data_IF_491765489104
#
_entry.id   IF_491765489104
#
_cell.length_a   1.000
_cell.length_b   1.000
_cell.length_c   1.000
_cell.angle_alpha   90.00
_cell.angle_beta   90.00
_cell.angle_gamma   90.00
#
_symmetry.space_group_name_H-M   'P 1'
#
loop_
_entity.id
_entity.type
_entity.pdbx_description
1 polymer ?
#
# COMPACT_ATOMS: atom_id res chain seq x y z
N UNK A 1 10.46 -0.89 -0.89
CA UNK A 1 10.52 0.31 -0.93
C UNK A 1 11.08 1.07 0.16
N UNK A 2 11.26 2.25 -0.31
CA UNK A 2 12.28 3.04 0.34
C UNK A 2 10.86 3.89 0.97
N UNK A 3 11.33 4.25 2.32
CA UNK A 3 10.10 5.12 2.83
C UNK A 3 10.95 6.55 4.13
N UNK A 4 10.28 7.50 4.09
CA UNK A 4 10.80 8.27 4.74
C UNK A 4 9.51 8.53 6.17
N UNK A 5 9.98 7.77 7.38
CA UNK A 5 8.89 8.17 8.40
C UNK A 5 8.79 9.56 8.75
N UNK A 6 8.02 10.36 9.30
CA UNK A 6 7.69 11.60 8.64
C UNK A 6 7.54 12.15 10.42
N UNK A 7 6.44 11.56 10.86
CA UNK A 7 5.78 11.86 12.22
C UNK A 7 4.86 10.43 12.91
N UNK A 8 4.54 10.20 14.45
CA UNK A 8 4.31 9.34 14.11
C UNK A 8 2.81 9.79 14.57
N UNK A 9 1.47 9.45 14.46
CA UNK A 9 0.25 8.83 14.06
C UNK A 9 -0.53 9.11 15.90
N UNK A 10 -1.63 8.72 15.58
CA UNK A 10 -2.18 9.06 16.92
C UNK A 10 -3.02 7.71 17.70
N UNK A 11 -2.82 6.55 16.55
CA UNK A 11 -2.65 5.32 17.28
C UNK A 11 -1.45 4.54 18.04
N UNK A 12 -1.13 3.71 18.35
CA UNK A 12 -0.11 2.92 18.57
C UNK A 12 0.65 2.48 17.65
N UNK A 13 1.83 2.39 17.40
CA UNK A 13 2.91 2.39 16.62
C UNK A 13 2.26 2.58 14.98
N UNK A 14 1.48 3.87 15.03
CA UNK A 14 0.98 4.56 13.71
C UNK A 14 2.01 5.63 13.39
N UNK A 15 2.49 5.26 12.20
CA UNK A 15 3.70 6.19 11.89
C UNK A 15 2.75 7.08 10.09
N UNK A 16 2.87 8.38 10.00
CA UNK A 16 3.29 8.75 8.72
C UNK A 16 4.21 8.72 7.90
N UNK A 17 4.35 8.45 6.13
CA UNK A 17 5.38 8.04 5.67
C UNK A 17 5.32 9.47 4.52
N UNK A 18 6.87 9.42 3.74
CA UNK A 18 6.34 9.50 2.31
C UNK A 18 7.88 8.46 1.42
N UNK A 19 7.27 8.74 0.58
CA UNK A 19 7.87 7.86 -0.92
C UNK A 19 8.26 8.66 -1.87
N UNK A 20 8.73 8.14 -2.87
CA UNK A 20 8.82 8.78 -4.55
C UNK A 20 7.68 9.11 -4.66
N UNK A 21 6.71 7.70 -4.43
CA UNK A 21 5.35 8.18 -5.14
C UNK A 21 4.14 9.13 -4.40
N UNK A 22 4.80 9.48 -3.27
CA UNK A 22 3.51 9.90 -2.37
C UNK A 22 3.80 9.74 -1.29
N UNK A 23 2.64 10.14 -0.40
CA UNK A 23 2.42 9.94 1.47
C UNK A 23 1.74 9.50 1.89
N UNK A 24 1.62 8.62 2.95
CA UNK A 24 0.85 7.26 3.46
C UNK A 24 0.61 7.64 4.58
N UNK A 25 0.02 6.42 5.27
CA UNK A 25 0.15 6.46 6.77
C UNK A 25 -0.04 4.65 6.65
N UNK A 26 0.40 4.52 8.55
CA UNK A 26 0.27 2.68 8.00
C UNK A 26 0.91 2.53 9.76
N UNK A 27 1.09 1.21 9.92
CA UNK A 27 1.15 0.94 11.37
C UNK A 27 2.59 -0.17 11.27
N UNK A 28 3.49 1.00 11.46
CA UNK A 28 5.17 -0.09 11.65
C UNK A 28 5.07 -0.73 12.73
N UNK A 29 5.42 -2.06 12.22
CA UNK A 29 5.82 -3.53 12.53
C UNK A 29 7.18 -4.11 12.41
N UNK A 30 7.88 -3.25 13.60
CA UNK A 30 9.29 -3.84 13.78
C UNK A 30 9.65 -2.74 15.12
N UNK A 31 10.99 -2.80 15.48
CA UNK A 31 11.57 -1.76 16.50
C UNK A 31 11.22 -0.27 16.27
N UNK A 32 10.76 0.64 17.40
CA UNK A 32 10.51 1.63 17.05
C UNK A 32 11.63 3.01 16.29
N UNK A 33 11.26 3.35 15.61
CA UNK A 33 11.87 4.45 14.31
C UNK A 33 11.36 5.85 14.67
N UNK A 34 12.22 6.70 14.66
CA UNK A 34 11.84 8.23 15.02
C UNK A 34 11.85 8.85 13.85
N UNK A 35 10.91 10.08 13.64
CA UNK A 35 10.94 10.81 12.70
C UNK A 35 12.04 11.10 11.87
N UNK A 36 12.46 11.17 10.37
CA UNK A 36 13.21 11.52 9.66
C UNK A 36 13.78 10.15 9.20
N UNK A 37 13.79 8.86 10.05
CA UNK A 37 14.36 7.71 9.23
C UNK A 37 14.02 7.81 8.16
N UNK A 38 14.95 7.25 7.42
CA UNK A 38 14.93 5.92 6.08
C UNK A 38 15.17 5.22 6.36
N UNK A 39 14.18 4.04 5.57
CA UNK A 39 14.07 2.63 5.26
C UNK A 39 13.65 2.16 4.54
N UNK A 40 14.04 1.05 4.10
CA UNK A 40 12.97 0.04 3.08
C UNK A 40 12.01 -0.78 4.08
N UNK A 41 11.26 -0.78 3.10
CA UNK A 41 10.24 -1.63 4.01
C UNK A 41 9.27 -2.27 2.91
N UNK A 42 8.45 -3.43 3.09
CA UNK A 42 7.61 -3.98 2.25
C UNK A 42 6.27 -3.41 2.84
N UNK A 43 4.70 -3.45 2.23
CA UNK A 43 3.25 -3.50 2.51
C UNK A 43 3.16 -4.62 2.54
N UNK A 44 1.67 -4.58 3.30
CA UNK A 44 0.99 -5.83 3.64
C UNK A 44 -0.54 -4.66 4.41
N UNK A 45 -1.52 -4.97 3.14
CA UNK A 45 -2.81 -4.45 3.14
C UNK A 45 -3.30 -5.67 3.68
N UNK A 46 -4.15 -5.74 5.18
CA UNK A 46 -4.25 -6.88 6.06
C UNK A 46 -5.92 -6.76 5.88
N UNK A 47 -6.76 -5.58 5.43
CA UNK A 47 -8.03 -5.78 5.18
C UNK A 47 -7.97 -7.19 3.94
N UNK A 48 -9.51 -7.46 3.83
CA UNK A 48 -10.18 -7.92 2.66
C UNK A 48 -10.72 -6.71 1.87
N UNK A 49 -9.92 -7.15 0.50
CA UNK A 49 -10.63 -6.11 -0.26
C UNK A 49 -11.93 -6.50 -1.67
N UNK A 50 -12.65 -6.12 -1.76
CA UNK A 50 -13.56 -6.23 -2.95
C UNK A 50 -13.39 -5.80 -4.18
N UNK A 51 -13.10 -6.30 -4.95
CA UNK A 51 -12.66 -5.67 -6.17
C UNK A 51 -13.64 -5.31 -7.05
N UNK A 52 -13.67 -4.00 -7.62
CA UNK A 52 -14.71 -3.09 -8.02
C UNK A 52 -15.65 -2.44 -6.89
N UNK A 53 -15.03 -2.12 -5.94
CA UNK A 53 -15.41 -1.41 -4.52
C UNK A 53 -14.22 -0.56 -4.38
N UNK A 54 -13.17 -1.57 -3.86
CA UNK A 54 -11.53 -0.69 -2.95
C UNK A 54 -10.98 -1.01 -4.34
N UNK A 55 -10.74 -1.73 -5.32
CA UNK A 55 -10.01 -1.73 -6.14
C UNK A 55 -11.02 -1.52 -7.21
N UNK A 56 -10.22 -1.09 -7.81
CA UNK A 56 -10.84 -0.07 -9.42
C UNK A 56 -9.92 0.62 -10.39
N UNK A 57 -10.27 -0.11 -11.82
CA UNK A 57 -9.49 0.72 -12.80
C UNK A 57 -9.39 1.81 -13.19
N UNK A 58 -8.04 2.42 -13.54
CA UNK A 58 -8.03 3.98 -13.58
C UNK A 58 -7.57 4.60 -14.67
N UNK A 59 -7.84 5.76 -15.23
CA UNK A 59 -6.72 6.06 -16.25
C UNK A 59 -5.57 6.48 -15.79
N UNK A 60 -4.85 5.65 -14.99
CA UNK A 60 -3.53 6.59 -14.73
C UNK A 60 -1.86 5.98 -15.69
N UNK A 61 -1.57 6.93 -15.36
CA UNK A 61 -0.01 6.82 -16.05
C UNK A 61 1.22 6.62 -15.26
N UNK A 62 0.90 6.67 -14.48
CA UNK A 62 1.82 7.18 -12.61
C UNK A 62 1.40 6.55 -11.73
N UNK A 63 2.42 5.96 -11.06
CA UNK A 63 2.48 5.71 -9.80
C UNK A 63 2.29 6.96 -8.55
N UNK A 64 1.20 6.44 -7.57
CA UNK A 64 0.89 7.21 -6.75
C UNK A 64 0.27 6.45 -5.25
N UNK A 65 0.67 7.40 -4.33
CA UNK A 65 0.19 6.98 -3.11
C UNK A 65 0.15 8.69 -1.81
N UNK A 66 -1.41 8.30 -1.73
CA UNK A 66 -2.04 9.36 -1.34
C UNK A 66 -2.61 9.41 -0.13
N UNK A 67 -3.13 10.25 0.55
CA UNK A 67 -4.13 10.04 1.83
C UNK A 67 -5.44 10.13 1.26
N UNK A 68 -6.92 9.87 1.76
CA UNK A 68 -7.86 10.28 1.51
C UNK A 68 -8.71 9.99 2.48
N UNK A 69 -8.91 10.98 3.26
CA UNK A 69 -9.78 10.46 4.79
C UNK A 69 -9.10 9.65 5.15
N UNK A 70 -9.85 8.85 5.83
CA UNK A 70 -9.04 7.93 6.66
C UNK A 70 -8.52 6.53 5.71
N UNK A 71 -8.55 6.84 4.63
CA UNK A 71 -7.96 5.63 4.05
C UNK A 71 -6.21 6.22 3.08
N UNK A 72 -6.05 5.27 2.80
CA UNK A 72 -4.87 5.41 2.11
C UNK A 72 -4.64 4.75 0.39
N UNK A 73 -4.55 5.40 -0.75
CA UNK A 73 -5.04 4.91 -1.39
C UNK A 73 -4.00 4.87 -2.47
N UNK A 74 -3.72 3.66 -2.97
CA UNK A 74 -2.67 3.41 -3.87
C UNK A 74 -2.54 2.98 -5.34
N UNK A 75 -1.93 4.15 -6.18
CA UNK A 75 -2.48 3.95 -8.00
C UNK A 75 -1.00 2.81 -8.27
N UNK A 76 -1.29 1.74 -8.72
CA UNK A 76 -0.12 1.28 -9.46
C UNK A 76 -1.28 -0.19 -10.68
N UNK A 77 0.46 -1.04 -10.67
CA UNK A 77 -0.32 -1.63 -12.11
C UNK A 77 -0.55 -3.05 -11.16
N UNK A 78 -2.20 -3.52 -11.22
CA UNK A 78 -2.14 -4.96 -10.85
C UNK A 78 -1.58 -6.05 -11.65
N UNK A 79 -0.69 -6.74 -10.58
CA UNK A 79 0.60 -7.31 -12.06
C UNK A 79 -0.26 -9.03 -12.03
N UNK A 80 -0.85 -9.13 -10.32
CA UNK A 80 -1.68 -11.09 -10.61
C UNK A 80 -2.28 -10.54 -9.15
N UNK A 81 -3.51 -12.01 -9.53
CA UNK A 81 -4.67 -12.09 -8.57
C UNK A 81 -4.22 -13.74 -9.18
N UNK A 82 -4.21 -14.46 -7.58
CA UNK A 82 -4.20 -15.66 -7.65
C UNK A 82 -5.38 -16.33 -7.11
N UNK A 83 -5.43 -17.64 -7.61
CA UNK A 83 -6.78 -18.08 -7.26
C UNK A 83 -7.48 -17.88 -5.86
N UNK A 84 -6.49 -18.07 -5.20
CA UNK A 84 -7.12 -17.99 -3.86
C UNK A 84 -7.45 -16.02 -2.85
N UNK A 85 -7.10 -15.57 -3.85
CA UNK A 85 -7.41 -14.07 -3.87
C UNK A 85 -6.72 -13.56 -3.18
N UNK A 86 -5.06 -13.93 -3.23
CA UNK A 86 -3.98 -13.59 -3.08
C UNK A 86 -3.64 -12.28 -4.14
N UNK A 87 -3.69 -11.06 -4.37
CA UNK A 87 -3.25 -9.57 -5.27
C UNK A 87 -1.95 -9.48 -4.98
N UNK A 88 -1.34 -8.86 -5.99
CA UNK A 88 -0.24 -8.00 -6.23
C UNK A 88 -0.66 -6.62 -6.74
N UNK A 89 0.27 -6.11 -5.97
CA UNK A 89 -0.20 -4.34 -6.71
C UNK A 89 1.79 -4.14 -6.92
N UNK A 90 1.62 -3.30 -8.63
CA UNK A 90 3.34 -3.57 -8.73
C UNK A 90 3.16 -1.36 -8.33
N UNK A 91 4.41 -1.45 -7.77
CA UNK A 91 4.49 0.08 -7.70
C UNK A 91 5.89 0.65 -8.01
N UNK A 92 6.20 0.57 -8.51
CA UNK A 92 7.85 1.07 -9.23
C UNK A 92 8.19 -0.50 -9.18
N UNK A 93 9.19 -0.71 -8.53
CA UNK A 93 9.76 -1.75 -8.62
C UNK A 93 9.54 -3.09 -7.36
N UNK A 94 8.57 -2.13 -6.83
CA UNK A 94 7.96 -3.02 -5.18
C UNK A 94 6.35 -3.60 -5.66
N UNK A 95 6.24 -4.91 -4.88
CA UNK A 95 5.52 -4.93 -5.14
C UNK A 95 4.63 -5.07 -3.77
N UNK A 96 3.04 -4.49 -3.87
CA UNK A 96 2.14 -4.92 -2.49
C UNK A 96 1.12 -5.78 -2.18
N UNK A 97 1.30 -6.72 -1.21
CA UNK A 97 0.04 -7.77 -1.22
C UNK A 97 -1.15 -7.54 -0.90
N UNK A 98 -2.20 -8.11 -1.03
CA UNK A 98 -3.12 -7.85 -0.87
C UNK A 98 -3.73 -9.36 -0.88
N UNK A 99 -5.31 -9.58 -0.73
CA UNK A 99 -6.70 -10.01 -0.19
C UNK A 99 -7.88 -9.98 -0.88
N UNK A 100 -7.95 -10.33 -1.71
CA UNK A 100 -9.46 -9.95 -2.47
C UNK A 100 -10.55 -11.02 -2.37
N UNK A 101 -11.75 -10.55 -2.73
CA UNK A 101 -12.52 -10.89 -3.47
C UNK A 101 -13.27 -10.56 -5.15
N UNK A 102 -14.51 -10.96 -5.55
CA UNK A 102 -15.03 -10.38 -6.34
C UNK A 102 -15.17 -10.73 -7.68
N UNK A 103 -15.56 -10.45 -8.87
CA UNK A 103 -16.07 -10.58 -10.21
C UNK A 103 -13.84 -10.09 -10.50
N UNK A 104 -14.28 -10.85 -11.89
CA UNK A 104 -12.49 -10.71 -12.53
C UNK A 104 -12.33 -9.35 -12.73
N UNK A 105 -10.84 -9.47 -13.16
CA UNK A 105 -10.63 -8.05 -13.31
C UNK A 105 -8.95 -8.50 -13.80
N UNK A 106 -8.93 -6.95 -15.31
CA UNK A 106 -7.57 -7.32 -16.13
C UNK A 106 -6.60 -7.29 -15.55
N UNK A 107 -5.76 -7.88 -15.75
CA UNK A 107 -4.27 -7.93 -15.22
C UNK A 107 -3.59 -6.96 -16.55
N UNK A 108 -2.42 -6.08 -15.71
CA UNK A 108 -1.44 -5.16 -16.28
C UNK A 108 -1.91 -3.78 -16.51
N UNK A 109 -3.21 -3.28 -15.72
CA UNK A 109 -3.68 -2.44 -16.43
C UNK A 109 -3.18 -1.59 -14.44
N UNK A 110 -3.42 -0.14 -15.25
CA UNK A 110 -3.77 0.51 -13.69
C UNK A 110 -5.08 0.57 -12.67
N UNK A 111 -4.52 0.63 -11.49
CA UNK A 111 -5.86 0.42 -10.71
C UNK A 111 -5.45 1.33 -9.40
N UNK A 112 -6.61 1.68 -8.99
CA UNK A 112 -6.69 2.32 -7.38
C UNK A 112 -6.74 1.40 -6.33
N UNK A 113 -6.44 1.02 -5.40
CA UNK A 113 -6.70 0.48 -4.26
C UNK A 113 -6.88 1.24 -3.35
N UNK A 114 -7.73 1.01 -1.96
CA UNK A 114 -8.58 1.88 -1.11
C UNK A 114 -8.23 1.37 0.19
N UNK A 115 -7.33 1.72 0.95
CA UNK A 115 -7.65 0.98 2.26
C UNK A 115 -7.49 1.87 3.63
N UNK A 116 -8.27 0.90 4.60
CA UNK A 116 -7.58 1.95 6.10
C UNK A 116 -6.45 0.94 7.07
N UNK A 117 -5.74 -0.33 6.63
CA UNK A 117 -5.22 -0.46 7.46
C UNK A 117 -4.04 -1.72 6.41
N UNK A 118 -2.90 -0.48 6.51
CA UNK A 118 -1.56 -0.69 5.61
C UNK A 118 -0.39 -1.04 7.08
N UNK A 119 -0.06 -2.03 7.03
CA UNK A 119 0.87 -2.90 7.76
C UNK A 119 2.33 -2.30 7.04
N UNK A 120 3.19 -1.96 7.78
CA UNK A 120 4.85 -1.79 7.55
C UNK A 120 5.86 -2.24 8.19
N UNK A 121 6.46 -3.21 7.05
CA UNK A 121 7.32 -4.03 7.44
C UNK A 121 8.39 -3.73 7.21
N UNK A 122 9.97 -3.72 8.28
CA UNK A 122 11.36 -3.09 7.95
C UNK A 122 11.71 -4.20 6.89
N UNK A 123 12.53 -4.32 6.09
CA UNK A 123 13.31 -4.88 5.14
C UNK A 123 14.52 -5.37 6.66
N UNK A 124 14.56 -6.56 6.50
CA UNK A 124 15.89 -7.06 7.11
C UNK A 124 16.79 -7.50 6.46
N UNK A 125 18.14 -7.28 6.47
CA UNK A 125 19.14 -7.09 5.73
C UNK A 125 20.09 -8.02 7.09
#
# INVERSE_FOLDING_TARGET
MKIKITKSGLKKDEVFFRTEFGEGRGIWCGAPMGPDTETDVEFELSELLMRWVDILPVPATEFDIRLEGDKVVFTGVLENIEEDGTGFLRLGESLVMFECLGEPMALGVFVEVQVRDVRIYPLSI
#
